data_IF_269836128524
#
_entry.id   IF_269836128524
#
_cell.length_a   1.000
_cell.length_b   1.000
_cell.length_c   1.000
_cell.angle_alpha   90.00
_cell.angle_beta   90.00
_cell.angle_gamma   90.00
#
_symmetry.space_group_name_H-M   'P 1'
#
loop_
_entity.id
_entity.type
_entity.pdbx_description
1 polymer ?
#
# COMPACT_ATOMS: atom_id res chain seq x y z
N UNK A 1 37.08 50.86 -41.36
CA UNK A 1 37.35 49.67 -40.40
C UNK A 1 36.33 49.90 -39.08
N UNK A 2 34.77 49.63 -39.74
CA UNK A 2 33.63 49.86 -38.72
C UNK A 2 32.39 48.64 -39.19
N UNK A 3 32.70 47.78 -39.97
CA UNK A 3 31.82 46.61 -40.71
C UNK A 3 32.49 45.63 -39.84
N UNK A 4 33.60 45.09 -39.08
CA UNK A 4 33.88 44.00 -38.31
C UNK A 4 33.66 43.59 -37.48
N UNK A 5 33.26 44.04 -36.63
CA UNK A 5 32.97 44.34 -35.59
C UNK A 5 31.25 43.68 -34.59
N UNK A 6 30.36 43.80 -36.07
CA UNK A 6 28.73 43.19 -35.89
C UNK A 6 28.60 41.71 -36.37
N UNK A 7 29.41 40.88 -36.44
CA UNK A 7 29.54 39.61 -37.14
C UNK A 7 29.78 38.98 -36.28
N UNK A 8 30.55 39.09 -35.35
CA UNK A 8 30.55 38.34 -34.00
C UNK A 8 29.41 38.02 -33.05
N UNK A 9 28.76 38.39 -32.63
CA UNK A 9 27.74 38.59 -31.84
C UNK A 9 26.73 37.55 -32.08
N UNK A 10 26.66 37.19 -33.14
CA UNK A 10 25.06 36.44 -33.65
C UNK A 10 25.10 34.48 -33.07
N UNK A 11 26.17 34.09 -32.34
CA UNK A 11 26.33 32.97 -32.84
C UNK A 11 25.86 31.99 -31.19
N UNK A 12 25.74 33.23 -30.05
CA UNK A 12 25.95 32.58 -28.71
C UNK A 12 24.53 32.33 -27.81
N UNK A 13 23.77 32.77 -28.50
CA UNK A 13 22.33 32.69 -27.86
C UNK A 13 21.09 31.57 -27.86
N UNK A 14 21.70 30.63 -28.51
CA UNK A 14 20.48 29.05 -28.21
C UNK A 14 21.05 28.52 -27.12
N UNK A 15 20.72 29.08 -26.04
CA UNK A 15 20.15 28.95 -24.63
C UNK A 15 19.01 27.65 -24.79
N UNK A 16 19.39 26.82 -25.28
CA UNK A 16 18.40 25.58 -25.19
C UNK A 16 17.98 25.29 -23.44
N UNK A 17 17.08 25.99 -23.26
CA UNK A 17 16.24 25.36 -21.82
C UNK A 17 15.92 23.62 -22.58
N UNK A 18 16.94 23.15 -21.95
CA UNK A 18 16.70 21.64 -21.82
C UNK A 18 16.02 21.37 -20.45
N UNK A 19 14.64 21.02 -21.27
CA UNK A 19 13.36 20.73 -20.59
C UNK A 19 13.79 19.38 -19.80
N UNK A 20 14.24 19.36 -18.74
CA UNK A 20 14.64 18.64 -17.42
C UNK A 20 13.35 17.64 -17.42
N UNK A 21 12.94 16.53 -17.87
CA UNK A 21 11.73 15.25 -17.24
C UNK A 21 12.21 14.96 -16.41
N UNK A 22 12.00 15.62 -15.40
CA UNK A 22 12.09 14.57 -14.10
C UNK A 22 11.20 13.09 -14.16
N UNK A 23 11.75 11.93 -14.65
CA UNK A 23 10.86 10.89 -14.61
C UNK A 23 10.50 10.38 -13.44
N UNK A 24 9.03 11.19 -12.49
CA UNK A 24 8.67 11.11 -11.69
C UNK A 24 8.64 9.17 -11.09
N UNK A 25 9.54 8.85 -11.06
CA UNK A 25 9.44 7.35 -10.63
C UNK A 25 8.40 7.36 -9.51
N UNK A 26 7.17 6.99 -9.40
CA UNK A 26 6.46 6.48 -8.12
C UNK A 26 7.42 5.55 -7.74
N UNK A 27 7.62 4.95 -6.58
CA UNK A 27 8.22 4.38 -6.24
C UNK A 27 7.38 3.23 -4.75
N UNK A 28 6.68 4.48 -4.82
CA UNK A 28 5.12 4.22 -3.92
C UNK A 28 3.52 4.01 -4.45
N UNK A 29 3.03 3.42 -4.38
CA UNK A 29 1.29 3.48 -4.94
C UNK A 29 0.73 2.84 -3.96
N UNK A 30 -1.09 3.33 -3.88
CA UNK A 30 -1.94 2.83 -2.69
C UNK A 30 -2.90 2.62 -3.27
N UNK A 31 -3.81 1.41 -3.19
CA UNK A 31 -5.00 1.09 -3.06
C UNK A 31 -5.74 1.06 -2.09
N UNK A 32 -7.11 1.92 -2.15
CA UNK A 32 -8.21 2.06 -0.81
C UNK A 32 -9.19 0.73 -1.68
N UNK A 33 -9.87 -0.06 -0.59
CA UNK A 33 -10.75 -0.84 -0.44
C UNK A 33 -11.73 -0.85 0.37
N UNK A 34 -12.72 -0.99 0.32
CA UNK A 34 -13.81 -1.11 1.37
C UNK A 34 -14.40 -2.70 1.95
N UNK A 35 -14.35 -3.16 2.64
CA UNK A 35 -14.55 -4.57 3.36
C UNK A 35 -16.11 -4.24 4.01
N UNK A 36 -16.99 -5.06 3.66
CA UNK A 36 -18.17 -5.23 4.21
C UNK A 36 -18.01 -6.50 5.32
N UNK A 37 -18.68 -6.20 6.07
CA UNK A 37 -19.21 -7.32 6.86
C UNK A 37 -19.31 -8.81 6.78
N UNK A 38 -20.02 -8.86 5.26
CA UNK A 38 -19.81 -10.39 5.01
C UNK A 38 -18.78 -10.82 3.77
N UNK A 39 -17.99 -9.83 3.77
CA UNK A 39 -16.23 -10.25 3.48
C UNK A 39 -15.45 -11.09 4.15
N UNK A 40 -15.89 -11.18 5.22
CA UNK A 40 -15.07 -11.63 6.23
C UNK A 40 -15.64 -13.45 6.35
N UNK A 41 -14.65 -14.14 6.39
CA UNK A 41 -14.52 -16.00 6.26
C UNK A 41 -13.98 -16.00 7.54
N UNK A 42 -14.45 -17.38 8.01
CA UNK A 42 -14.20 -17.94 8.90
C UNK A 42 -13.33 -19.22 8.67
N UNK A 43 -11.78 -18.89 9.46
CA UNK A 43 -10.92 -19.63 9.19
C UNK A 43 -10.91 -20.37 10.80
N UNK A 44 -9.74 -21.65 10.66
CA UNK A 44 -9.89 -22.67 12.17
C UNK A 44 -8.07 -22.78 11.33
N UNK A 45 -7.32 -22.67 12.60
CA UNK A 45 -5.91 -23.36 12.41
C UNK A 45 -6.28 -24.68 12.94
N UNK A 46 -4.69 -25.62 12.60
CA UNK A 46 -4.87 -27.16 13.06
C UNK A 46 -5.05 -26.98 14.48
N UNK A 47 -4.98 -26.39 15.55
CA UNK A 47 -5.35 -26.77 16.90
C UNK A 47 -7.03 -26.60 17.29
N UNK A 48 -7.34 -25.98 16.24
CA UNK A 48 -8.83 -26.21 16.08
C UNK A 48 -9.57 -24.27 16.46
N UNK A 49 -8.35 -23.60 16.82
CA UNK A 49 -8.63 -22.63 17.20
C UNK A 49 -9.69 -21.36 15.86
N UNK A 50 -10.22 -20.73 15.87
CA UNK A 50 -11.12 -20.10 15.32
C UNK A 50 -10.71 -18.23 14.80
N UNK A 51 -10.58 -18.42 13.53
CA UNK A 51 -10.14 -16.53 13.17
C UNK A 51 -10.98 -16.07 12.02
N UNK A 52 -11.06 -15.12 11.70
CA UNK A 52 -11.77 -14.42 10.64
C UNK A 52 -10.63 -13.85 9.71
N UNK A 53 -10.82 -13.65 8.59
CA UNK A 53 -9.86 -13.50 7.49
C UNK A 53 -10.63 -12.68 6.04
N UNK A 54 -10.01 -11.52 5.55
CA UNK A 54 -10.22 -11.55 3.95
C UNK A 54 -9.45 -10.92 3.02
N UNK A 55 -9.79 -11.57 1.98
CA UNK A 55 -8.76 -11.13 0.64
C UNK A 55 -9.19 -10.76 -0.09
N UNK A 56 -8.30 -9.20 -0.33
CA UNK A 56 -8.33 -8.34 -0.92
C UNK A 56 -7.23 -9.14 -2.34
N UNK A 57 -7.93 -8.62 -3.39
CA UNK A 57 -7.24 -8.56 -5.00
C UNK A 57 -6.74 -7.68 -5.04
N UNK A 58 -5.41 -7.49 -5.06
CA UNK A 58 -4.03 -6.48 -5.44
C UNK A 58 -3.26 -6.51 -6.71
N UNK A 59 -4.06 -6.85 -7.84
CA UNK A 59 -3.27 -7.21 -8.89
C UNK A 59 -2.01 -6.63 -9.40
N UNK A 60 -1.38 -4.99 -8.34
CA UNK A 60 -0.92 -4.12 -8.31
C UNK A 60 0.76 -4.94 -8.35
N UNK A 61 0.33 -6.08 -6.64
CA UNK A 61 1.36 -6.42 -5.98
C UNK A 61 1.70 -7.25 -6.81
N UNK A 62 2.94 -6.77 -7.66
CA UNK A 62 3.65 -7.69 -8.60
C UNK A 62 5.27 -8.64 -7.51
N UNK A 63 5.42 -10.09 -8.21
CA UNK A 63 5.88 -10.74 -7.91
C UNK A 63 7.62 -9.86 -7.18
N UNK A 64 7.83 -8.85 -7.97
CA UNK A 64 9.05 -8.16 -7.71
C UNK A 64 8.97 -7.16 -6.56
N UNK A 65 7.76 -6.63 -6.01
CA UNK A 65 7.36 -6.44 -4.85
C UNK A 65 7.39 -7.04 -3.70
N UNK A 66 6.64 -8.53 -3.97
CA UNK A 66 6.67 -9.19 -2.84
C UNK A 66 7.40 -9.61 -2.32
N UNK A 67 8.63 -9.88 -3.31
CA UNK A 67 9.98 -10.64 -3.08
C UNK A 67 10.98 -9.59 -2.27
N UNK A 68 10.85 -8.34 -3.08
CA UNK A 68 12.31 -6.88 -2.67
C UNK A 68 11.72 -6.04 -2.32
N UNK A 69 10.27 -5.71 -2.23
CA UNK A 69 9.90 -4.69 -2.07
C UNK A 69 9.37 -4.60 -0.44
N UNK A 70 8.12 -3.95 -0.40
CA UNK A 70 7.32 -4.17 1.13
C UNK A 70 5.63 -3.40 0.63
N UNK A 71 4.87 -4.21 1.67
CA UNK A 71 3.39 -4.07 1.34
C UNK A 71 3.18 -3.80 3.49
N UNK A 72 2.59 -2.61 3.11
CA UNK A 72 1.95 -2.05 4.57
C UNK A 72 0.30 -1.82 4.08
N UNK A 73 -0.27 -2.58 5.03
CA UNK A 73 -1.76 -2.11 5.18
C UNK A 73 -2.44 -1.57 6.20
N UNK A 74 -3.03 -0.32 6.04
CA UNK A 74 -3.62 0.18 7.22
C UNK A 74 -5.32 -0.22 7.09
N UNK A 75 -5.73 -0.25 8.53
CA UNK A 75 -7.20 -0.34 8.48
C UNK A 75 -7.78 1.59 9.32
N UNK A 76 -9.10 1.61 8.57
CA UNK A 76 -10.05 2.69 9.51
C UNK A 76 -11.31 2.50 9.63
N UNK A 77 -11.55 2.39 10.83
CA UNK A 77 -13.40 2.22 11.36
C UNK A 77 -13.98 2.96 11.57
N UNK A 78 -13.33 4.42 10.69
CA UNK A 78 -14.44 5.08 10.98
C UNK A 78 -15.39 4.96 9.21
N UNK A 79 -16.24 6.16 9.47
CA UNK A 79 -17.68 5.65 8.61
C UNK A 79 -16.78 5.97 7.33
N UNK A 80 -17.74 5.15 6.46
CA UNK A 80 -17.38 4.94 5.38
C UNK A 80 -17.31 5.73 3.99
N UNK A 81 -18.75 7.00 4.65
CA UNK A 81 -18.74 7.79 3.69
C UNK A 81 -17.82 9.00 4.45
N UNK A 82 -16.95 8.66 5.50
CA UNK A 82 -15.67 9.76 5.82
C UNK A 82 -15.04 9.93 4.45
N UNK A 83 -14.86 11.43 4.58
CA UNK A 83 -13.68 12.01 3.31
C UNK A 83 -12.41 12.18 3.61
N UNK A 84 -12.40 12.23 5.14
CA UNK A 84 -11.09 12.13 5.65
C UNK A 84 -10.68 11.10 6.52
N UNK A 85 -10.90 9.62 6.52
CA UNK A 85 -10.76 8.54 7.17
C UNK A 85 -9.23 8.63 8.34
N UNK A 86 -9.18 8.33 9.34
CA UNK A 86 -7.58 7.81 10.02
C UNK A 86 -7.74 6.72 10.06
N UNK A 87 -6.50 6.29 9.28
CA UNK A 87 -5.69 4.73 9.50
C UNK A 87 -4.89 4.28 10.49
N UNK A 88 -4.76 3.60 10.50
CA UNK A 88 -3.34 2.97 12.18
C UNK A 88 -2.97 1.85 11.16
N UNK A 89 -1.84 1.49 11.18
CA UNK A 89 -1.08 0.64 10.41
C UNK A 89 -0.89 -0.99 11.08
N UNK A 90 -1.41 -1.77 10.18
CA UNK A 90 -0.97 -3.22 10.52
C UNK A 90 0.30 -3.53 11.02
N UNK A 91 1.06 -4.93 12.03
CA UNK A 91 0.39 -5.31 12.87
C UNK A 91 -0.63 -4.32 13.99
N UNK A 92 -1.50 -4.69 14.30
CA UNK A 92 -2.14 -3.74 16.04
C UNK A 92 -2.72 -4.92 16.50
N UNK A 93 -2.90 -4.37 18.18
CA UNK A 93 -4.02 -5.37 18.98
C UNK A 93 -5.30 -4.07 19.19
N UNK A 94 -6.30 -4.37 19.22
CA UNK A 94 -7.54 -3.50 19.88
C UNK A 94 -8.55 -4.29 20.60
N UNK A 95 -8.54 -3.90 21.54
CA UNK A 95 -9.68 -4.66 22.38
C UNK A 95 -9.52 -6.08 22.86
N UNK A 96 -8.20 -6.54 22.34
CA UNK A 96 -7.79 -8.44 22.69
C UNK A 96 -8.17 -8.90 21.56
N UNK A 97 -8.33 -8.47 20.38
CA UNK A 97 -7.84 -8.86 18.89
C UNK A 97 -6.93 -8.17 18.40
N UNK A 98 -5.80 -9.07 17.56
CA UNK A 98 -4.79 -9.10 16.64
C UNK A 98 -4.95 -9.05 15.55
N UNK A 99 -4.82 -7.57 14.84
CA UNK A 99 -4.96 -7.53 13.35
C UNK A 99 -3.81 -7.55 12.58
N UNK A 100 -4.02 -8.76 11.67
CA UNK A 100 -2.83 -9.05 10.64
C UNK A 100 -2.84 -8.69 9.36
N UNK A 101 -1.38 -8.65 8.84
CA UNK A 101 -1.52 -8.56 7.29
C UNK A 101 -0.54 -9.43 6.75
N UNK A 102 -0.99 -10.13 5.60
CA UNK A 102 -0.08 -11.73 4.58
C UNK A 102 -0.02 -10.87 3.30
N UNK A 103 0.66 -11.11 2.80
CA UNK A 103 0.32 -10.77 1.32
C UNK A 103 1.68 -12.07 0.54
N UNK A 104 1.15 -12.29 -0.68
CA UNK A 104 1.33 -12.89 -1.94
C UNK A 104 1.04 -12.28 -3.16
N UNK A 105 1.95 -12.12 -3.82
CA UNK A 105 1.66 -12.15 -5.26
C UNK A 105 0.31 -11.67 -5.69
N UNK A 106 -0.14 -10.73 -5.90
CA UNK A 106 -1.88 -10.11 -6.10
C UNK A 106 -2.78 -10.29 -5.30
N UNK A 107 -2.30 -10.53 -4.24
CA UNK A 107 -3.14 -10.95 -3.04
C UNK A 107 -2.92 -10.21 -1.78
N UNK A 108 -3.79 -9.82 -0.77
CA UNK A 108 -3.19 -9.62 0.52
C UNK A 108 -4.66 -9.72 1.12
N UNK A 109 -4.31 -10.49 2.48
CA UNK A 109 -5.08 -11.42 3.33
C UNK A 109 -4.98 -10.05 4.68
N UNK A 110 -6.00 -10.18 5.30
CA UNK A 110 -6.27 -9.49 6.47
C UNK A 110 -6.55 -10.31 6.99
N UNK A 111 -6.10 -10.91 8.65
CA UNK A 111 -6.72 -11.66 9.53
C UNK A 111 -6.52 -11.13 10.75
N UNK A 112 -7.80 -11.79 11.70
CA UNK A 112 -8.34 -11.70 12.81
C UNK A 112 -8.35 -12.30 13.92
N UNK A 113 -7.70 -12.24 15.10
CA UNK A 113 -6.97 -13.60 15.62
C UNK A 113 -7.21 -13.09 17.54
N UNK A 114 -7.66 -13.44 18.32
CA UNK A 114 -7.91 -13.36 19.52
C UNK A 114 -6.35 -13.29 20.11
N UNK A 115 -5.88 -12.03 20.88
CA UNK A 115 -4.87 -12.03 21.15
C UNK A 115 -4.01 -12.99 22.14
N UNK A 116 -5.10 -13.28 23.14
CA UNK A 116 -5.00 -14.17 23.70
C UNK A 116 -4.34 -15.81 23.61
N UNK A 117 -4.93 -15.94 21.78
CA UNK A 117 -5.03 -17.28 21.25
C UNK A 117 -5.88 -18.15 21.50
N UNK A 118 -7.13 -17.33 22.10
CA UNK A 118 -8.22 -18.25 21.97
C UNK A 118 -9.29 -18.35 21.04
N UNK A 119 -10.50 -18.31 20.77
CA UNK A 119 -11.58 -18.57 19.75
C UNK A 119 -11.53 -16.63 19.52
N UNK A 120 -11.28 -16.39 18.13
CA UNK A 120 -11.40 -14.58 17.49
C UNK A 120 -13.38 -14.60 18.30
N UNK A 121 -13.66 -13.73 18.99
CA UNK A 121 -14.86 -13.29 19.41
C UNK A 121 -15.63 -13.24 18.21
N UNK A 122 -15.52 -12.80 16.73
CA UNK A 122 -16.55 -12.52 15.83
C UNK A 122 -15.34 -11.85 15.01
N UNK A 123 -16.00 -11.57 13.35
CA UNK A 123 -15.60 -10.70 12.60
C UNK A 123 -16.19 -9.36 12.67
N UNK A 124 -15.34 -8.24 11.90
CA UNK A 124 -15.93 -6.76 11.65
C UNK A 124 -16.84 -6.68 11.31
N UNK A 125 -18.39 -6.73 12.31
CA UNK A 125 -19.56 -5.91 11.65
C UNK A 125 -19.79 -4.92 11.37
N UNK A 126 -19.26 -3.94 11.18
CA UNK A 126 -19.50 -2.70 9.80
C UNK A 126 -18.30 -2.95 9.05
N UNK A 127 -18.81 -1.68 8.10
CA UNK A 127 -17.56 -2.09 6.96
C UNK A 127 -16.14 -0.96 7.50
N UNK A 128 -15.15 -1.79 6.81
CA UNK A 128 -13.67 -1.08 7.10
C UNK A 128 -13.37 -0.56 5.89
N UNK A 129 -12.72 0.43 6.16
CA UNK A 129 -11.95 1.30 5.19
C UNK A 129 -10.36 0.08 5.06
N UNK A 130 -10.08 -0.44 3.85
CA UNK A 130 -8.09 -0.60 3.64
C UNK A 130 -7.59 0.23 2.77
N UNK A 131 -6.65 0.27 3.33
CA UNK A 131 -5.69 0.84 2.46
C UNK A 131 -3.87 -0.10 2.26
N UNK A 132 -4.28 -0.07 1.02
CA UNK A 132 -2.90 -0.81 0.40
C UNK A 132 -1.64 -0.23 0.23
N UNK A 133 -0.73 -0.39 1.04
CA UNK A 133 0.76 0.66 0.35
C UNK A 133 1.72 -0.03 -0.41
N UNK A 134 1.90 -0.16 -1.17
CA UNK A 134 3.09 -1.03 -2.35
C UNK A 134 3.93 0.06 -2.38
N UNK A 135 5.40 -0.69 -1.98
CA UNK A 135 6.74 -0.20 -2.17
C UNK A 135 7.71 -1.00 -3.21
N UNK A 136 7.92 -0.59 -3.99
CA UNK A 136 8.84 -1.20 -5.20
C UNK A 136 10.14 -1.13 -4.51
N UNK A 137 11.38 -2.27 -4.19
CA UNK A 137 12.35 -1.90 -3.91
C UNK A 137 13.38 -2.56 -4.87
N UNK A 138 14.75 -2.47 -4.95
CA UNK A 138 15.46 -3.17 -5.52
C UNK A 138 16.35 -3.93 -4.55
N UNK A 139 16.75 -5.81 -4.74
CA UNK A 139 17.06 -6.05 -3.86
C UNK A 139 18.87 -5.60 -3.77
N UNK A 140 19.33 -5.73 -2.68
CA UNK A 140 20.80 -5.26 -2.73
C UNK A 140 21.47 -6.45 -2.98
N UNK A 141 22.73 -5.90 -3.55
CA UNK A 141 23.62 -7.01 -4.61
C UNK A 141 24.96 -7.38 -3.53
N UNK A 142 24.33 -8.94 -3.15
CA UNK A 142 24.98 -9.63 -2.47
C UNK A 142 25.44 -10.87 -2.86
#
# INVERSE_FOLDING_TARGET
MKIALLSAFAIVTFSGCTKTTVQQVNQVYSALYTVGASQWAQGQDPDGTTFYYTTLNVPELTQSIDLNGGVVVYLSFDDASNTNPTYEALPEVINGVAYGAIHSTGSVTIDLRAADGSNAPGPITGPTLVKVVLMDASPLGN
#
